data_IF_545164850435
#
_entry.id   IF_545164850435
#
_cell.length_a   1.000
_cell.length_b   1.000
_cell.length_c   1.000
_cell.angle_alpha   90.00
_cell.angle_beta   90.00
_cell.angle_gamma   90.00
#
_symmetry.space_group_name_H-M   'P 1'
#
loop_
_entity.id
_entity.type
_entity.pdbx_description
1 polymer ?
#
# COMPACT_ATOMS: atom_id res chain seq x y z
N UNK A 1 3.91 -11.38 -12.21
CA UNK A 1 5.09 -11.30 -11.26
C UNK A 1 4.29 -10.54 -10.15
N UNK A 2 5.23 -10.47 -9.06
CA UNK A 2 5.08 -9.98 -7.50
C UNK A 2 4.41 -8.00 -7.57
N UNK A 3 4.66 -7.84 -8.56
CA UNK A 3 4.16 -6.08 -8.70
C UNK A 3 2.34 -6.40 -8.36
N UNK A 4 1.91 -6.92 -8.86
CA UNK A 4 0.22 -6.72 -8.63
C UNK A 4 0.48 -7.61 -7.12
N UNK A 5 1.00 -8.48 -6.59
CA UNK A 5 0.83 -9.32 -5.22
C UNK A 5 1.40 -7.95 -3.95
N UNK A 6 2.55 -7.29 -4.58
CA UNK A 6 2.78 -6.60 -3.66
C UNK A 6 1.85 -5.05 -3.79
N UNK A 7 0.92 -4.66 -4.43
CA UNK A 7 0.56 -3.79 -4.98
C UNK A 7 -1.09 -3.87 -3.72
N UNK A 8 -1.67 -5.57 -3.58
CA UNK A 8 -2.67 -5.61 -2.80
C UNK A 8 -2.02 -5.65 -1.85
N UNK A 9 -0.77 -6.39 -1.11
CA UNK A 9 -0.50 -6.03 0.38
C UNK A 9 -0.59 -5.02 0.90
N UNK A 10 -0.27 -3.68 0.01
CA UNK A 10 -0.38 -2.41 0.52
C UNK A 10 -1.73 -2.11 0.51
N UNK A 11 -2.43 -2.26 -0.40
CA UNK A 11 -3.97 -1.96 -0.15
C UNK A 11 -4.44 -2.82 1.10
N UNK A 12 -4.67 -3.91 1.35
CA UNK A 12 -4.75 -4.73 2.39
C UNK A 12 -4.07 -4.37 3.55
N UNK A 13 -3.20 -3.86 4.07
CA UNK A 13 -2.86 -3.43 4.93
C UNK A 13 -3.32 -1.85 5.43
N UNK A 14 -3.15 -1.12 4.57
CA UNK A 14 -4.08 0.28 4.82
C UNK A 14 -5.59 -0.26 5.32
N UNK A 15 -6.31 -1.15 4.55
CA UNK A 15 -7.21 -1.32 4.57
C UNK A 15 -7.71 -2.21 6.00
N UNK A 16 -6.95 -2.56 6.85
CA UNK A 16 -6.79 -3.34 8.04
C UNK A 16 -6.56 -2.31 8.99
N UNK A 17 -5.12 -1.26 8.91
CA UNK A 17 -5.29 -0.13 9.85
C UNK A 17 -5.68 0.92 9.68
N UNK A 18 -6.84 1.36 8.46
CA UNK A 18 -7.41 2.17 8.33
C UNK A 18 -6.78 3.49 8.23
N UNK A 19 -5.42 3.37 8.58
CA UNK A 19 -4.14 4.70 8.20
C UNK A 19 -3.12 4.30 7.15
N UNK A 20 -2.92 5.37 6.22
CA UNK A 20 -1.97 5.14 5.43
C UNK A 20 -0.71 5.11 6.00
N UNK A 21 -0.19 6.26 7.29
CA UNK A 21 0.91 6.24 7.74
C UNK A 21 1.25 4.89 8.75
N UNK A 22 0.09 4.17 9.09
CA UNK A 22 0.53 3.14 9.59
C UNK A 22 0.80 1.91 9.10
N UNK A 23 0.02 2.08 8.02
CA UNK A 23 0.14 1.09 7.21
C UNK A 23 1.30 1.01 6.40
N UNK A 24 2.52 2.31 6.36
CA UNK A 24 3.79 2.66 6.04
C UNK A 24 4.68 2.29 6.91
N UNK A 25 4.30 2.46 7.78
CA UNK A 25 5.56 1.69 8.98
C UNK A 25 5.09 0.18 9.31
N UNK A 26 3.84 -0.17 9.34
CA UNK A 26 3.98 -1.43 9.36
C UNK A 26 4.75 -2.49 8.19
N UNK A 27 4.59 -1.44 6.81
CA UNK A 27 5.54 -2.31 5.84
C UNK A 27 6.85 -1.68 5.51
N UNK A 28 7.14 -0.68 6.96
CA UNK A 28 8.55 -0.07 6.74
C UNK A 28 8.93 0.20 5.52
N UNK A 29 7.70 1.17 4.89
CA UNK A 29 8.08 1.84 3.44
C UNK A 29 7.58 3.17 4.17
N UNK A 30 7.81 3.86 3.11
CA UNK A 30 7.30 5.89 3.40
C UNK A 30 6.15 5.72 3.02
N UNK A 31 5.10 6.64 3.50
CA UNK A 31 3.98 7.36 3.22
C UNK A 31 4.06 7.41 1.47
N UNK A 32 4.90 7.88 0.94
CA UNK A 32 4.79 8.23 -0.32
C UNK A 32 4.48 6.95 -1.45
N UNK A 33 5.02 5.37 -0.42
CA UNK A 33 5.66 4.75 -1.56
C UNK A 33 4.10 4.17 -1.48
N UNK A 34 2.82 4.26 -0.28
CA UNK A 34 2.43 3.52 0.13
C UNK A 34 0.73 4.63 -0.83
N UNK A 35 1.14 5.48 -0.90
CA UNK A 35 0.41 6.35 -1.60
C UNK A 35 0.44 5.77 -2.98
N UNK A 36 1.35 6.02 -3.50
CA UNK A 36 1.97 5.40 -5.35
C UNK A 36 1.61 4.31 -5.33
N UNK A 37 1.42 3.60 -4.43
CA UNK A 37 1.37 1.90 -4.62
C UNK A 37 -0.96 2.06 -4.44
N UNK A 38 -1.76 2.43 -3.60
CA UNK A 38 -2.32 2.80 -3.99
C UNK A 38 -3.04 3.35 -5.39
N UNK A 39 -2.52 4.42 -5.39
CA UNK A 39 -3.02 5.00 -6.97
C UNK A 39 -2.83 4.07 -8.22
N UNK A 40 -1.58 3.33 -7.97
CA UNK A 40 -1.25 2.22 -9.57
C UNK A 40 -2.47 1.36 -9.48
N UNK A 41 -2.93 0.59 -8.27
CA UNK A 41 -4.01 -0.24 -8.08
C UNK A 41 -5.27 0.65 -8.71
N UNK A 42 -5.43 1.60 -7.96
CA UNK A 42 -6.63 2.07 -8.58
C UNK A 42 -6.65 2.63 -9.97
N UNK A 43 -5.54 2.51 -10.83
CA UNK A 43 -5.52 3.15 -11.94
C UNK A 43 -5.21 1.83 -13.02
N UNK A 44 -4.69 0.80 -12.32
CA UNK A 44 -4.63 -0.13 -12.97
C UNK A 44 -6.13 -1.28 -13.41
#
# INVERSE_FOLDING_TARGET
>A
MAVKLELYRVFKEVAESGNISVAAKNLYISQSAVSQSIKQLETA
#
